data_IF_494071499932
#
_entry.id   IF_494071499932
#
_cell.length_a   1.000
_cell.length_b   1.000
_cell.length_c   1.000
_cell.angle_alpha   90.00
_cell.angle_beta   90.00
_cell.angle_gamma   90.00
#
_symmetry.space_group_name_H-M   'P 1'
#
loop_
_entity.id
_entity.type
_entity.pdbx_description
1 polymer ?
#
# COMPACT_ATOMS: atom_id res chain seq x y z
N UNK A 1 -8.66 24.57 24.06
CA UNK A 1 -9.77 24.02 22.90
C UNK A 1 -8.56 24.04 21.39
N UNK A 2 -8.81 23.27 20.51
CA UNK A 2 -7.63 22.76 20.15
C UNK A 2 -8.77 22.57 18.40
N UNK A 3 -8.83 24.49 17.99
CA UNK A 3 -9.39 24.21 16.77
C UNK A 3 -8.63 23.23 15.70
N UNK A 4 -9.13 22.03 15.28
CA UNK A 4 -8.71 21.66 14.19
C UNK A 4 -9.34 22.13 12.51
N UNK A 5 -8.46 22.90 12.20
CA UNK A 5 -8.19 23.07 10.84
C UNK A 5 -9.24 22.66 10.26
N UNK A 6 -10.02 22.94 9.14
CA UNK A 6 -11.28 22.32 8.43
C UNK A 6 -10.89 21.22 7.32
N UNK A 7 -10.05 22.46 6.67
CA UNK A 7 -9.54 21.87 5.55
C UNK A 7 -8.32 20.74 5.34
N UNK A 8 -8.79 20.10 6.35
CA UNK A 8 -8.30 18.50 6.50
C UNK A 8 -8.84 17.63 5.69
N UNK A 9 -8.19 16.57 5.19
CA UNK A 9 -8.94 15.51 4.06
C UNK A 9 -9.80 14.64 5.22
N UNK A 10 -10.98 14.44 4.95
CA UNK A 10 -11.98 13.97 5.79
C UNK A 10 -11.60 12.16 5.89
N UNK A 11 -10.61 11.66 6.10
CA UNK A 11 -9.92 10.73 6.03
C UNK A 11 -11.06 9.49 6.57
N UNK A 12 -11.42 9.76 7.69
CA UNK A 12 -12.81 8.44 8.32
C UNK A 12 -13.99 8.75 7.61
N UNK A 13 -14.54 9.64 7.33
CA UNK A 13 -15.35 9.49 6.32
C UNK A 13 -15.29 8.64 4.88
N UNK A 14 -13.71 8.73 4.02
CA UNK A 14 -13.31 8.31 3.23
C UNK A 14 -13.45 6.61 3.52
N UNK A 15 -12.71 5.96 4.43
CA UNK A 15 -12.66 5.08 5.14
C UNK A 15 -13.95 4.64 5.44
N UNK A 16 -14.95 4.84 5.70
CA UNK A 16 -16.00 4.65 6.18
C UNK A 16 -16.72 4.28 4.60
N UNK A 17 -17.04 4.98 3.66
CA UNK A 17 -17.55 5.00 2.41
C UNK A 17 -16.76 3.83 1.42
N UNK A 18 -15.42 3.79 1.94
CA UNK A 18 -14.72 2.46 1.22
C UNK A 18 -15.61 1.22 1.87
N UNK A 19 -15.09 1.30 2.95
CA UNK A 19 -15.33 0.36 3.73
C UNK A 19 -17.25 -0.45 3.78
N UNK A 20 -18.33 0.48 3.36
CA UNK A 20 -19.71 0.52 3.13
C UNK A 20 -19.69 -0.47 1.46
N UNK A 21 -18.84 0.73 0.61
CA UNK A 21 -18.74 -0.26 -0.90
C UNK A 21 -18.12 -1.31 -1.07
N UNK A 22 -17.31 -1.75 0.04
CA UNK A 22 -16.46 -3.17 -0.25
C UNK A 22 -17.41 -4.21 0.54
N UNK A 23 -18.00 -3.78 1.68
CA UNK A 23 -19.31 -5.01 1.94
C UNK A 23 -20.04 -4.90 1.41
N UNK A 24 -20.88 -4.02 0.23
CA UNK A 24 -21.79 -4.57 -0.78
C UNK A 24 -21.33 -4.99 -1.94
N UNK A 25 -20.00 -5.28 -2.06
CA UNK A 25 -19.22 -6.58 -3.07
C UNK A 25 -18.63 -7.59 -2.51
N UNK A 26 -19.43 -7.77 -0.99
CA UNK A 26 -18.68 -8.71 -0.01
C UNK A 26 -17.25 -9.01 -0.16
N UNK A 27 -16.54 -7.85 -0.21
CA UNK A 27 -15.21 -7.70 -0.43
C UNK A 27 -14.95 -7.44 1.38
N UNK A 28 -13.91 -7.90 2.30
CA UNK A 28 -13.78 -7.79 3.36
C UNK A 28 -12.87 -6.52 3.72
N UNK A 29 -12.89 -6.03 4.78
CA UNK A 29 -12.05 -4.64 4.98
C UNK A 29 -11.55 -5.17 6.59
N UNK A 30 -10.24 -4.77 6.63
CA UNK A 30 -9.50 -5.07 7.95
C UNK A 30 -8.60 -3.71 7.55
N UNK A 31 -8.76 -3.17 8.79
CA UNK A 31 -7.86 -2.32 9.51
C UNK A 31 -6.32 -2.23 9.81
N UNK A 32 -5.08 -1.44 9.61
CA UNK A 32 -4.37 -1.70 10.08
C UNK A 32 -3.70 -0.87 10.84
N UNK A 33 -2.60 -1.22 11.91
CA UNK A 33 -2.13 0.39 12.14
C UNK A 33 -1.06 0.62 11.62
N UNK A 34 -0.79 1.72 11.42
CA UNK A 34 0.08 2.47 10.68
C UNK A 34 1.61 3.17 10.75
N UNK A 35 1.44 2.91 12.13
CA UNK A 35 3.27 3.22 12.99
C UNK A 35 4.25 2.84 12.50
N UNK A 36 5.06 3.93 12.13
CA UNK A 36 6.45 4.02 11.50
C UNK A 36 6.33 3.08 9.66
N UNK A 37 5.04 3.06 9.13
CA UNK A 37 5.05 2.15 8.19
C UNK A 37 5.93 3.01 6.80
N UNK A 38 5.44 4.53 6.99
CA UNK A 38 6.40 5.82 6.11
C UNK A 38 7.91 5.71 6.56
N UNK A 39 8.23 5.25 7.38
CA UNK A 39 9.65 5.56 7.81
C UNK A 39 10.51 4.25 7.99
N UNK A 40 9.89 3.03 7.82
CA UNK A 40 10.75 1.96 7.69
C UNK A 40 10.90 1.66 6.47
N UNK A 41 12.23 0.82 6.09
CA UNK A 41 12.48 1.08 4.96
C UNK A 41 11.86 -0.76 3.78
N UNK A 42 11.45 -0.74 3.16
CA UNK A 42 10.63 -2.04 2.64
C UNK A 42 11.67 -3.30 2.48
N UNK A 43 13.13 -3.31 2.88
CA UNK A 43 13.46 -4.25 3.21
C UNK A 43 13.67 -4.79 4.58
N UNK A 44 13.25 -4.06 5.75
CA UNK A 44 13.36 -4.57 6.70
C UNK A 44 12.24 -5.16 7.36
N UNK A 45 12.88 -6.78 7.50
CA UNK A 45 11.61 -7.72 7.91
C UNK A 45 10.58 -7.58 8.50
N UNK A 46 10.89 -6.07 9.85
CA UNK A 46 9.92 -5.48 10.39
C UNK A 46 9.58 -4.48 10.54
N UNK A 47 7.99 -3.65 10.27
CA UNK A 47 7.81 -2.50 10.66
C UNK A 47 7.69 -1.85 12.09
N UNK A 48 8.83 -1.61 12.50
CA UNK A 48 8.74 -1.37 14.25
C UNK A 48 9.40 -0.12 14.28
N UNK A 49 8.96 0.62 15.92
CA UNK A 49 10.14 2.35 16.13
C UNK A 49 11.74 1.52 16.14
N UNK A 50 11.93 0.26 15.97
CA UNK A 50 13.50 0.20 15.98
C UNK A 50 13.99 0.04 14.59
N UNK A 51 13.32 -0.14 13.46
CA UNK A 51 13.78 -0.45 12.01
C UNK A 51 13.10 1.17 11.65
N UNK A 52 12.35 1.85 12.10
CA UNK A 52 12.39 3.43 11.24
C UNK A 52 13.04 3.92 11.34
N UNK A 53 13.14 4.85 10.10
CA UNK A 53 14.26 5.55 9.88
C UNK A 53 13.72 6.96 9.26
N UNK A 54 13.51 8.16 9.91
CA UNK A 54 12.72 8.93 9.28
C UNK A 54 13.38 9.34 8.11
N UNK A 55 15.05 9.75 8.17
CA UNK A 55 15.90 10.50 7.28
C UNK A 55 15.54 9.13 6.11
N UNK A 56 15.16 8.13 5.70
CA UNK A 56 14.44 7.71 4.23
C UNK A 56 13.45 8.39 3.21
N UNK A 57 12.83 9.19 4.43
CA UNK A 57 11.57 9.86 3.41
C UNK A 57 11.81 11.32 2.87
N UNK A 58 13.06 12.03 2.04
CA UNK A 58 13.12 13.22 1.52
C UNK A 58 12.01 14.29 1.60
N UNK A 59 11.13 13.66 0.92
CA UNK A 59 10.53 14.79 0.19
C UNK A 59 8.55 13.95 -0.11
N UNK A 60 7.54 14.54 -0.05
CA UNK A 60 6.02 14.30 -0.70
C UNK A 60 6.22 12.97 -1.79
N UNK A 61 6.28 11.68 -1.78
CA UNK A 61 6.38 11.05 -2.93
C UNK A 61 8.09 10.77 -3.28
N UNK A 62 8.58 11.17 -2.34
CA UNK A 62 10.07 10.74 -2.59
C UNK A 62 10.62 9.91 -1.45
N UNK A 63 11.18 8.79 -1.41
CA UNK A 63 11.59 7.65 -0.56
C UNK A 63 13.22 6.83 -1.16
N UNK A 64 14.17 7.35 -0.30
CA UNK A 64 15.60 6.87 -0.42
C UNK A 64 16.07 6.34 0.80
N UNK A 65 16.68 5.02 0.21
CA UNK A 65 17.16 4.22 0.38
C UNK A 65 18.82 3.74 -0.34
N UNK A 66 19.95 3.02 0.54
CA UNK A 66 20.96 2.54 -0.18
C UNK A 66 21.66 3.17 -1.75
N UNK A 67 20.66 4.43 -2.40
CA UNK A 67 21.06 4.80 -3.21
C UNK A 67 19.32 4.22 -4.59
N UNK A 68 18.98 3.76 -4.22
CA UNK A 68 17.59 3.29 -4.41
C UNK A 68 16.63 4.35 -4.53
N UNK A 69 15.84 4.77 -5.30
CA UNK A 69 14.56 5.79 -5.19
C UNK A 69 13.01 5.03 -5.27
N UNK A 70 12.32 5.39 -4.29
CA UNK A 70 11.00 4.48 -4.55
C UNK A 70 10.17 5.87 -3.97
N UNK A 71 9.01 5.60 -4.95
CA UNK A 71 7.60 6.64 -4.02
C UNK A 71 7.58 6.40 -2.86
N UNK A 72 6.99 7.37 -1.92
CA UNK A 72 6.89 6.93 -0.54
C UNK A 72 5.61 6.48 -0.57
N UNK A 73 4.30 7.02 -0.92
CA UNK A 73 3.07 6.30 -0.55
C UNK A 73 3.04 4.82 -1.00
N UNK A 74 3.93 4.46 -2.24
CA UNK A 74 4.22 3.08 -2.66
C UNK A 74 4.79 1.78 -1.39
N UNK A 75 5.78 2.96 -0.89
CA UNK A 75 6.45 2.23 0.55
C UNK A 75 5.60 2.29 1.48
N UNK A 76 5.03 2.90 1.60
CA UNK A 76 3.68 3.03 2.82
C UNK A 76 2.71 2.04 2.51
N UNK A 77 2.38 1.86 1.51
CA UNK A 77 1.21 0.59 1.11
C UNK A 77 1.95 -0.34 1.03
N UNK A 78 3.29 -0.81 1.23
CA UNK A 78 3.40 -2.22 1.41
C UNK A 78 3.58 -2.13 2.15
N UNK A 79 4.73 -1.30 3.63
CA UNK A 79 4.97 -1.60 4.77
C UNK A 79 3.66 -1.67 5.94
N UNK A 80 2.02 -1.19 5.16
CA UNK A 80 0.71 -1.60 5.74
C UNK A 80 0.65 -2.81 5.75
N UNK A 81 1.02 -3.38 4.23
CA UNK A 81 0.48 -4.77 3.89
C UNK A 81 1.00 -5.88 4.58
N UNK A 82 2.53 -5.38 4.72
CA UNK A 82 3.75 -6.18 5.77
C UNK A 82 3.13 -6.29 7.00
N UNK A 83 2.56 -5.33 7.91
CA UNK A 83 2.09 -5.04 8.96
C UNK A 83 0.97 -6.41 9.43
N UNK A 84 0.10 -6.25 8.13
CA UNK A 84 -1.29 -6.53 8.16
C UNK A 84 -0.81 -8.27 7.69
N UNK A 85 0.31 -8.57 7.00
CA UNK A 85 0.34 -10.13 6.94
C UNK A 85 1.15 -11.12 8.16
N UNK A 86 1.98 -9.89 8.92
CA UNK A 86 2.75 -10.38 10.14
C UNK A 86 1.73 -10.62 11.31
N UNK A 87 0.65 -9.82 11.64
CA UNK A 87 -0.78 -9.51 12.26
C UNK A 87 -0.93 -10.67 12.21
N UNK A 88 -1.32 -11.63 10.73
CA UNK A 88 -2.17 -12.48 10.72
C UNK A 88 -1.51 -14.06 11.42
N UNK A 89 -0.07 -14.19 10.99
CA UNK A 89 1.08 -14.84 10.81
C UNK A 89 1.01 -15.73 9.24
N UNK A 90 0.96 -14.98 8.26
CA UNK A 90 1.24 -15.19 7.01
C UNK A 90 2.18 -14.90 6.79
N UNK A 91 3.37 -15.70 5.85
CA UNK A 91 4.86 -15.09 5.30
C UNK A 91 4.41 -13.90 4.21
N UNK A 92 4.94 -13.16 4.52
CA UNK A 92 5.45 -11.91 3.71
C UNK A 92 5.56 -12.63 2.06
N UNK A 93 4.84 -12.94 1.27
CA UNK A 93 4.87 -13.56 -0.07
C UNK A 93 4.98 -12.46 -0.68
N UNK A 94 6.28 -12.23 -1.03
CA UNK A 94 7.16 -10.82 -1.79
C UNK A 94 6.42 -11.08 -3.41
N UNK A 95 5.98 -9.90 -3.41
CA UNK A 95 5.88 -9.30 -4.79
C UNK A 95 6.03 -10.55 -5.81
N UNK A 96 5.24 -11.41 -6.12
CA UNK A 96 4.94 -11.82 -7.16
C UNK A 96 3.06 -11.30 -8.26
N UNK A 97 2.32 -11.18 -6.78
CA UNK A 97 1.25 -10.39 -7.36
C UNK A 97 1.01 -8.95 -7.95
N UNK A 98 2.06 -7.94 -6.91
CA UNK A 98 2.43 -6.67 -7.14
C UNK A 98 3.52 -6.36 -8.01
N UNK A 99 4.38 -7.38 -8.04
CA UNK A 99 5.49 -6.72 -9.66
C UNK A 99 5.01 -6.47 -11.19
N UNK A 100 3.81 -6.81 -11.43
CA UNK A 100 2.87 -7.19 -12.33
C UNK A 100 1.66 -6.69 -12.29
N UNK A 101 1.23 -5.20 -11.87
CA UNK A 101 0.19 -4.50 -12.14
C UNK A 101 -0.11 -5.03 -13.07
N UNK A 102 -1.67 -5.08 -13.50
CA UNK A 102 -2.52 -5.60 -14.79
C UNK A 102 -3.17 -4.03 -14.60
N UNK A 103 -2.52 -3.47 -15.46
CA UNK A 103 -2.61 -2.07 -15.80
C UNK A 103 -4.27 -2.05 -16.71
N UNK A 104 -5.53 -1.99 -16.40
CA UNK A 104 -6.52 -1.71 -17.02
C UNK A 104 -6.43 -0.18 -17.51
N UNK A 105 -6.67 0.11 -18.95
CA UNK A 105 -7.19 1.46 -19.56
C UNK A 105 -8.40 1.23 -19.90
N UNK A 106 -8.72 2.57 -19.34
CA UNK A 106 -10.32 2.69 -19.60
C UNK A 106 -10.15 3.43 -20.96
N UNK A 107 -11.47 2.54 -21.59
CA UNK A 107 -11.87 3.32 -22.68
C UNK A 107 -13.47 3.59 -22.66
N UNK A 108 -13.66 4.40 -23.57
CA UNK A 108 -15.00 4.96 -23.35
C UNK A 108 -16.20 3.87 -24.54
N UNK A 109 -15.49 3.36 -25.38
CA UNK A 109 -16.52 2.58 -26.46
C UNK A 109 -16.53 0.87 -25.92
N UNK A 110 -15.34 0.94 -24.99
CA UNK A 110 -14.95 -0.76 -24.56
C UNK A 110 -15.10 -1.15 -23.28
N UNK A 111 -14.93 -0.32 -22.22
CA UNK A 111 -14.75 -0.15 -21.01
C UNK A 111 -13.19 -0.15 -20.53
N UNK A 112 -13.02 -1.25 -19.50
CA UNK A 112 -11.76 -1.74 -18.70
C UNK A 112 -11.57 -2.37 -19.93
N UNK A 113 -10.07 -2.30 -20.51
CA UNK A 113 -9.36 -3.11 -21.33
C UNK A 113 -8.12 -3.37 -20.65
N UNK A 114 -7.80 -4.57 -20.02
CA UNK A 114 -6.73 -5.45 -19.46
C UNK A 114 -5.80 -5.25 -20.38
N UNK A 115 -3.90 -5.11 -19.75
CA UNK A 115 -3.07 -5.86 -20.47
C UNK A 115 -2.84 -7.32 -20.59
N UNK A 116 -2.57 -7.87 -21.97
CA UNK A 116 -2.55 -9.28 -22.27
C UNK A 116 -1.52 -10.11 -21.17
N UNK A 117 -1.60 -10.82 -20.39
CA UNK A 117 -0.34 -11.51 -19.77
C UNK A 117 0.42 -12.62 -20.78
N UNK A 118 1.51 -12.08 -20.66
CA UNK A 118 2.61 -13.56 -21.09
C UNK A 118 2.24 -14.40 -20.20
N UNK A 119 2.06 -15.70 -20.23
CA UNK A 119 2.28 -16.60 -19.30
C UNK A 119 3.29 -17.24 -18.88
N UNK A 120 4.07 -16.77 -17.87
CA UNK A 120 5.40 -17.71 -17.65
C UNK A 120 4.86 -18.90 -16.61
N UNK A 121 4.93 -19.93 -16.21
CA UNK A 121 5.17 -21.23 -16.27
C UNK A 121 5.67 -21.55 -14.72
N UNK A 122 4.44 -21.80 -13.98
CA UNK A 122 5.20 -22.78 -12.49
C UNK A 122 5.96 -23.69 -13.25
N UNK A 123 7.39 -23.49 -12.77
CA UNK A 123 8.37 -24.25 -13.18
C UNK A 123 9.56 -24.30 -12.06
N UNK A 124 9.87 -25.12 -11.03
CA UNK A 124 10.52 -25.24 -9.80
C UNK A 124 10.31 -24.99 -8.53
#
# INVERSE_FOLDING_TARGET
VNNQKIHKWPFKRIENLITYKAEDKGIRVEKQEESYTSQCSPYEEEVSEKTAKKTNRKQRGLYIIENKLFNADCVGAYNIMKKYLRRIGRPITAVVGLDTPVAYRWNFYRGFIGSTKRANSLAM
#
